data_IF_954407232227
#
_entry.id   IF_954407232227
#
_cell.length_a   1.000
_cell.length_b   1.000
_cell.length_c   1.000
_cell.angle_alpha   90.00
_cell.angle_beta   90.00
_cell.angle_gamma   90.00
#
_symmetry.space_group_name_H-M   'P 1'
#
loop_
_entity.id
_entity.type
_entity.pdbx_description
1 polymer ?
#
# COMPACT_ATOMS: atom_id res chain seq x y z
N UNK A 1 25.77 -56.24 15.19
CA UNK A 1 25.15 -55.29 15.73
C UNK A 1 24.83 -53.88 15.04
N UNK A 2 26.60 -53.09 13.66
CA UNK A 2 26.54 -52.03 13.31
C UNK A 2 25.73 -51.49 12.25
N UNK A 3 25.03 -52.58 11.69
CA UNK A 3 24.09 -52.14 10.53
C UNK A 3 22.80 -52.05 11.14
N UNK A 4 22.45 -52.47 12.40
CA UNK A 4 20.80 -52.31 12.58
C UNK A 4 20.53 -50.52 13.28
N UNK A 5 22.18 -50.18 13.73
CA UNK A 5 22.51 -48.87 14.01
C UNK A 5 22.45 -47.84 12.79
N UNK A 6 22.92 -48.53 12.20
CA UNK A 6 23.08 -47.38 10.51
C UNK A 6 21.60 -47.53 9.65
N UNK A 7 20.99 -48.15 10.07
CA UNK A 7 19.62 -47.91 8.94
C UNK A 7 18.78 -47.20 10.28
N UNK A 8 18.75 -47.28 11.83
CA UNK A 8 17.95 -46.74 12.51
C UNK A 8 18.56 -44.89 12.46
N UNK A 9 19.95 -45.21 12.11
CA UNK A 9 20.09 -43.39 12.56
C UNK A 9 19.96 -42.67 10.73
N UNK A 10 19.91 -43.87 9.65
CA UNK A 10 18.85 -42.83 8.69
C UNK A 10 17.57 -42.77 8.28
N UNK A 11 16.98 -43.41 9.08
CA UNK A 11 15.14 -43.35 9.50
C UNK A 11 15.11 -41.89 9.77
N UNK A 12 15.65 -41.94 11.49
CA UNK A 12 16.07 -40.65 12.05
C UNK A 12 16.13 -39.66 11.24
N UNK A 13 17.06 -39.38 10.47
CA UNK A 13 17.24 -38.40 9.43
C UNK A 13 16.02 -37.90 8.35
N UNK A 14 15.53 -39.01 8.04
CA UNK A 14 14.41 -38.98 7.09
C UNK A 14 13.18 -38.17 7.88
N UNK A 15 13.10 -38.26 9.37
CA UNK A 15 12.07 -37.56 10.16
C UNK A 15 12.32 -36.16 10.25
N UNK A 16 13.35 -35.70 10.50
CA UNK A 16 13.90 -34.65 10.64
C UNK A 16 13.48 -33.19 9.16
N UNK A 17 13.15 -34.12 8.05
CA UNK A 17 12.78 -32.86 7.16
C UNK A 17 11.83 -32.75 7.04
N UNK A 18 10.25 -33.04 8.15
CA UNK A 18 9.23 -32.16 8.06
C UNK A 18 9.03 -31.43 9.08
N UNK A 19 10.26 -30.79 9.06
CA UNK A 19 10.03 -29.01 9.61
C UNK A 19 8.48 -28.58 8.93
N UNK A 20 7.29 -28.67 9.79
CA UNK A 20 6.77 -27.64 9.32
C UNK A 20 6.51 -26.34 9.51
N UNK A 21 6.70 -25.58 8.10
CA UNK A 21 6.76 -24.19 7.83
C UNK A 21 5.67 -23.68 9.07
N UNK A 22 5.65 -23.10 9.93
CA UNK A 22 5.14 -22.36 10.90
C UNK A 22 4.67 -21.27 10.12
N UNK A 23 3.12 -21.03 9.94
CA UNK A 23 2.90 -20.16 8.89
C UNK A 23 3.91 -18.60 9.47
N UNK A 24 4.23 -17.96 8.79
CA UNK A 24 4.84 -16.96 9.37
C UNK A 24 3.90 -15.89 9.09
N UNK A 25 3.40 -16.33 10.82
CA UNK A 25 2.18 -14.90 11.19
C UNK A 25 2.95 -13.78 11.37
N UNK A 26 2.59 -12.50 10.32
CA UNK A 26 3.16 -11.36 9.92
C UNK A 26 2.93 -11.10 11.43
N UNK A 27 4.42 -10.86 12.18
CA UNK A 27 4.02 -10.17 13.43
C UNK A 27 4.67 -8.90 13.39
N UNK A 28 3.52 -8.06 13.31
CA UNK A 28 3.20 -6.38 13.27
C UNK A 28 2.94 -6.33 14.54
N UNK A 29 2.78 -4.83 15.21
CA UNK A 29 2.37 -4.82 15.80
C UNK A 29 1.02 -5.03 16.23
N UNK A 30 0.13 -5.54 17.32
CA UNK A 30 -1.01 -5.70 17.28
C UNK A 30 -1.83 -4.91 16.88
N UNK A 31 -2.76 -4.72 16.15
CA UNK A 31 -3.42 -3.59 15.61
C UNK A 31 -4.23 -3.45 16.52
N UNK A 32 -5.01 -2.37 17.64
CA UNK A 32 -5.99 -1.90 18.51
C UNK A 32 -6.97 -2.68 18.38
N UNK A 33 -7.92 -2.60 19.24
CA UNK A 33 -9.34 -3.17 19.44
C UNK A 33 -10.03 -1.95 19.23
N UNK A 34 -11.13 -2.15 18.39
CA UNK A 34 -11.67 -1.44 17.83
C UNK A 34 -13.17 -2.38 18.08
N UNK A 35 -14.30 -1.46 18.76
CA UNK A 35 -16.11 -2.06 19.25
C UNK A 35 -16.66 -1.51 17.71
N UNK A 36 -16.79 -2.61 16.62
CA UNK A 36 -17.58 -2.23 15.32
C UNK A 36 -18.23 -3.26 14.96
N UNK A 37 -19.43 -2.67 14.35
CA UNK A 37 -19.98 -4.12 13.34
C UNK A 37 -20.12 -3.55 12.15
N UNK A 38 -20.15 -4.58 11.41
CA UNK A 38 -20.61 -4.60 9.74
C UNK A 38 -21.28 -5.40 9.48
N UNK A 39 -22.49 -5.03 9.08
CA UNK A 39 -23.67 -5.46 8.50
C UNK A 39 -23.91 -5.29 6.87
N UNK A 40 -23.82 -6.33 6.45
CA UNK A 40 -23.89 -6.02 4.81
C UNK A 40 -25.75 -6.21 4.24
N UNK A 41 -25.54 -5.54 3.54
CA UNK A 41 -27.12 -5.92 2.82
C UNK A 41 -27.56 -7.13 1.74
N UNK A 42 -28.81 -7.29 1.43
CA UNK A 42 -28.99 -8.20 0.38
C UNK A 42 -28.01 -8.12 -0.89
N UNK A 43 -27.66 -6.95 -1.20
CA UNK A 43 -26.39 -6.10 -2.16
C UNK A 43 -25.13 -6.28 -1.84
N UNK A 44 -24.88 -6.85 -0.76
CA UNK A 44 -23.41 -6.61 -0.16
C UNK A 44 -22.77 -5.33 0.46
N UNK A 45 -24.04 -4.59 0.56
CA UNK A 45 -23.48 -3.16 0.49
C UNK A 45 -23.12 -3.00 1.99
N UNK A 46 -21.78 -2.06 2.50
CA UNK A 46 -21.87 -2.71 4.09
C UNK A 46 -22.36 -1.23 4.90
N UNK A 47 -23.02 -1.55 5.68
CA UNK A 47 -23.77 -0.44 6.85
C UNK A 47 -22.55 -0.86 8.38
N UNK A 48 -21.91 0.66 8.39
CA UNK A 48 -20.83 0.01 9.91
C UNK A 48 -21.00 0.85 11.13
N UNK A 49 -21.40 0.37 11.77
CA UNK A 49 -21.79 0.59 12.93
C UNK A 49 -20.55 0.68 14.01
N UNK A 50 -19.89 2.06 14.46
CA UNK A 50 -18.93 2.11 15.26
C UNK A 50 -19.74 3.11 16.42
N UNK A 51 -18.63 3.03 17.73
CA UNK A 51 -18.86 3.55 19.44
C UNK A 51 -18.41 4.95 18.90
N UNK A 52 -17.44 5.23 18.48
CA UNK A 52 -16.55 6.26 17.87
C UNK A 52 -16.25 6.51 16.31
N UNK A 53 -15.64 7.57 16.01
CA UNK A 53 -15.55 7.59 14.42
C UNK A 53 -14.39 7.04 14.12
N UNK A 54 -13.37 6.29 14.93
CA UNK A 54 -12.50 5.88 15.15
C UNK A 54 -13.10 3.83 14.90
N UNK A 55 -13.39 3.93 15.66
CA UNK A 55 -14.53 2.43 15.69
C UNK A 55 -14.86 2.22 13.99
N UNK A 56 -15.71 3.19 13.44
CA UNK A 56 -16.43 3.35 12.05
C UNK A 56 -15.48 3.49 11.46
N UNK A 57 -14.02 4.47 10.78
CA UNK A 57 -13.06 4.45 10.13
C UNK A 57 -12.52 3.36 9.82
N UNK A 58 -12.21 1.85 11.33
CA UNK A 58 -11.62 0.70 11.12
C UNK A 58 -12.36 0.39 10.27
N UNK A 59 -13.89 -0.32 10.65
CA UNK A 59 -14.92 -1.43 9.80
C UNK A 59 -15.14 -0.69 8.46
N UNK A 60 -15.30 0.79 8.15
CA UNK A 60 -15.31 0.83 6.77
C UNK A 60 -14.02 0.97 5.93
N UNK A 61 -12.76 0.94 6.57
CA UNK A 61 -11.49 0.66 5.69
C UNK A 61 -11.35 -0.83 5.50
N UNK A 62 -12.14 -1.87 6.50
CA UNK A 62 -12.10 -3.03 6.37
C UNK A 62 -13.05 -3.82 5.66
N UNK A 63 -13.98 -3.25 5.70
CA UNK A 63 -15.22 -3.24 4.12
C UNK A 63 -14.75 -3.11 2.73
N UNK A 64 -13.63 -2.49 2.98
CA UNK A 64 -13.36 -2.00 1.34
C UNK A 64 -12.37 -3.03 1.22
N UNK A 65 -11.22 -3.31 1.83
CA UNK A 65 -10.24 -4.06 1.34
C UNK A 65 -10.91 -5.58 1.34
N UNK A 66 -12.03 -5.96 2.11
CA UNK A 66 -13.14 -7.44 1.37
C UNK A 66 -13.46 -7.24 0.42
N UNK A 67 -13.82 -6.01 -0.54
CA UNK A 67 -14.52 -6.00 -1.63
C UNK A 67 -13.39 -5.54 -2.59
N UNK A 68 -12.26 -4.91 -2.67
CA UNK A 68 -11.45 -4.20 -3.40
C UNK A 68 -9.86 -4.59 -2.87
N UNK A 69 -9.62 -5.55 -2.38
CA UNK A 69 -8.10 -5.19 -1.96
C UNK A 69 -7.23 -5.42 -3.13
N UNK A 70 -7.31 -6.32 -4.06
CA UNK A 70 -6.14 -5.98 -4.98
C UNK A 70 -5.80 -4.59 -5.39
N UNK A 71 -6.95 -3.91 -5.81
CA UNK A 71 -6.75 -2.36 -6.17
C UNK A 71 -6.31 -1.21 -4.91
N UNK A 72 -6.47 -1.86 -3.44
CA UNK A 72 -5.95 -1.04 -2.79
C UNK A 72 -4.33 -1.35 -2.39
N UNK A 73 -3.97 -2.55 -2.72
CA UNK A 73 -2.49 -3.21 -2.27
C UNK A 73 -1.70 -2.89 -3.66
N UNK A 74 -2.73 -2.85 -4.68
CA UNK A 74 -1.54 -2.41 -6.12
C UNK A 74 -1.29 -0.86 -6.06
N UNK A 75 -1.95 0.18 -5.18
CA UNK A 75 -1.99 1.55 -5.30
C UNK A 75 -0.70 1.68 -4.43
N UNK A 76 -0.65 0.98 -3.50
CA UNK A 76 0.36 1.53 -2.42
C UNK A 76 1.62 1.51 -3.13
N UNK A 77 2.35 1.35 -4.09
CA UNK A 77 3.43 1.56 -4.59
C UNK A 77 3.63 2.45 -5.42
N UNK A 78 2.06 3.64 -5.92
CA UNK A 78 2.23 4.27 -6.46
C UNK A 78 2.21 5.55 -5.55
N UNK A 79 1.15 5.26 -4.60
CA UNK A 79 0.97 6.39 -3.81
C UNK A 79 2.95 6.66 -2.43
N UNK A 80 3.70 5.52 -2.92
CA UNK A 80 5.01 5.93 -2.22
C UNK A 80 6.05 6.04 -3.11
N UNK A 81 5.76 6.31 -4.24
CA UNK A 81 6.55 6.21 -5.43
C UNK A 81 7.93 5.42 -5.44
N UNK A 82 7.33 4.32 -5.33
CA UNK A 82 7.59 3.13 -5.61
C UNK A 82 8.00 1.74 -6.56
N UNK A 83 6.69 2.52 -7.33
CA UNK A 83 6.32 1.40 -8.51
C UNK A 83 6.82 0.64 -9.23
N UNK A 84 8.13 1.49 -9.68
CA UNK A 84 9.14 0.88 -10.44
C UNK A 84 9.67 -0.31 -9.73
N UNK A 85 9.76 -0.57 -8.35
CA UNK A 85 10.48 -1.51 -7.64
C UNK A 85 9.87 -2.90 -7.84
N UNK A 86 8.25 -3.07 -8.01
CA UNK A 86 6.94 -3.96 -8.48
C UNK A 86 6.88 -3.93 -9.75
N UNK A 87 6.40 -3.66 -10.56
CA UNK A 87 6.20 -2.99 -11.81
C UNK A 87 6.98 -2.90 -13.30
N UNK A 88 8.36 -2.54 -12.35
CA UNK A 88 9.29 -2.53 -13.63
C UNK A 88 9.57 -1.27 -13.94
N UNK A 89 10.21 -1.01 -15.21
CA UNK A 89 10.46 0.00 -16.05
C UNK A 89 9.41 1.10 -16.41
N UNK A 90 7.85 0.18 -16.32
CA UNK A 90 6.43 1.42 -16.37
C UNK A 90 6.49 2.14 -15.96
N UNK A 91 6.31 1.43 -14.22
CA UNK A 91 6.33 2.09 -12.74
C UNK A 91 7.33 3.42 -12.74
N UNK A 92 8.43 3.86 -13.32
CA UNK A 92 9.62 4.27 -12.89
C UNK A 92 9.07 6.35 -13.42
N UNK A 93 7.71 6.33 -14.30
CA UNK A 93 7.42 7.49 -14.96
C UNK A 93 6.35 8.24 -13.35
N UNK A 94 5.92 7.10 -12.79
CA UNK A 94 4.73 7.40 -11.56
C UNK A 94 5.60 7.58 -10.62
N UNK A 95 7.19 6.83 -10.39
CA UNK A 95 7.70 7.17 -9.29
C UNK A 95 8.42 8.56 -9.67
N UNK A 96 8.96 9.02 -10.84
CA UNK A 96 9.48 10.15 -11.07
C UNK A 96 8.06 11.35 -10.67
N UNK A 97 7.51 11.23 -10.90
CA UNK A 97 5.92 12.15 -10.54
C UNK A 97 5.87 12.25 -8.98
N UNK A 98 5.88 11.28 -8.34
CA UNK A 98 5.42 11.44 -7.25
C UNK A 98 6.90 12.36 -6.44
N UNK A 99 8.06 11.64 -6.71
CA UNK A 99 9.53 12.30 -6.15
C UNK A 99 9.80 14.32 -6.76
N UNK A 100 9.31 14.27 -7.67
CA UNK A 100 9.31 15.59 -8.07
C UNK A 100 8.33 16.49 -7.52
N UNK A 101 7.00 16.09 -7.67
CA UNK A 101 6.10 16.84 -6.97
C UNK A 101 6.38 16.72 -5.03
N UNK A 102 7.47 16.71 -4.91
CA UNK A 102 7.74 16.44 -3.09
C UNK A 102 6.75 16.07 -2.60
N UNK A 103 5.85 15.25 -2.58
CA UNK A 103 5.05 14.44 -2.03
C UNK A 103 5.09 14.31 -0.36
N UNK A 104 6.24 13.17 -0.45
CA UNK A 104 6.33 12.74 0.95
C UNK A 104 7.06 14.13 1.70
N UNK A 105 7.67 14.50 1.27
CA UNK A 105 8.31 16.34 1.86
C UNK A 105 7.51 16.95 2.47
N UNK A 106 6.79 17.11 1.35
CA UNK A 106 5.45 17.97 1.86
C UNK A 106 4.86 17.19 3.00
N UNK A 107 4.32 15.99 3.24
CA UNK A 107 3.98 15.11 4.59
C UNK A 107 4.69 15.65 5.56
N UNK A 108 5.99 14.77 5.71
CA UNK A 108 6.77 15.06 7.05
C UNK A 108 6.94 16.46 7.32
N UNK A 109 7.13 17.69 6.22
CA UNK A 109 6.79 18.86 7.19
C UNK A 109 5.69 19.29 7.88
N UNK A 110 4.53 18.82 6.89
CA UNK A 110 3.52 19.25 7.43
C UNK A 110 2.33 18.46 7.59
N UNK A 111 2.53 17.43 8.04
CA UNK A 111 1.27 16.45 8.65
C UNK A 111 1.22 16.64 10.08
N UNK A 112 2.60 16.89 10.91
CA UNK A 112 1.99 17.12 12.52
C UNK A 112 1.24 18.54 12.31
N UNK A 113 1.78 19.48 11.40
CA UNK A 113 1.59 20.96 11.55
C UNK A 113 -0.07 21.16 11.42
N UNK A 114 -0.51 20.75 9.84
CA UNK A 114 -1.85 20.80 9.60
C UNK A 114 -2.83 19.91 10.06
N UNK A 115 -2.82 18.92 10.09
CA UNK A 115 -3.53 18.00 10.48
C UNK A 115 -4.09 18.15 11.97
N UNK A 116 -5.82 17.96 11.82
CA UNK A 116 -5.82 18.05 13.45
C UNK A 116 -5.85 16.59 14.22
N UNK A 117 -6.04 16.67 15.61
CA UNK A 117 -5.25 15.05 16.32
C UNK A 117 -6.80 13.83 15.86
N UNK A 118 -8.03 14.55 15.39
CA UNK A 118 -9.33 13.79 15.55
C UNK A 118 -8.97 13.23 13.58
N UNK A 119 -8.06 14.37 12.65
CA UNK A 119 -7.89 13.41 11.39
C UNK A 119 -6.88 12.27 11.65
N UNK A 120 -5.73 12.28 12.57
CA UNK A 120 -4.62 11.65 12.73
C UNK A 120 -5.34 10.41 12.83
N UNK A 121 -5.97 10.38 14.17
CA UNK A 121 -7.13 9.52 14.76
C UNK A 121 -7.76 8.29 13.92
N UNK A 122 -8.46 9.43 13.10
CA UNK A 122 -9.58 8.61 12.10
C UNK A 122 -8.12 8.05 11.05
N UNK A 123 -6.93 8.32 10.52
CA UNK A 123 -6.16 7.89 9.68
C UNK A 123 -6.10 6.73 10.18
N UNK A 124 -5.42 6.58 11.54
CA UNK A 124 -4.86 5.94 12.56
C UNK A 124 -5.86 4.89 12.09
N UNK A 125 -6.99 4.45 12.99
CA UNK A 125 -8.07 3.55 12.55
C UNK A 125 -8.11 2.97 11.37
N UNK A 126 -8.34 4.06 10.21
CA UNK A 126 -8.62 3.31 9.02
C UNK A 126 -7.89 2.53 8.19
N UNK A 127 -6.15 3.33 8.41
CA UNK A 127 -4.83 2.23 8.26
C UNK A 127 -5.35 0.81 9.54
N UNK A 128 -5.33 1.38 10.39
CA UNK A 128 -5.51 -0.54 11.16
C UNK A 128 -6.45 -1.25 10.29
N UNK A 129 -8.00 -1.04 10.13
CA UNK A 129 -8.79 -1.59 9.27
C UNK A 129 -8.04 -2.22 8.02
N UNK A 130 -7.27 -1.92 7.39
CA UNK A 130 -6.60 -1.81 5.95
C UNK A 130 -5.52 -3.46 6.55
N UNK A 131 -4.71 -2.95 7.11
CA UNK A 131 -3.44 -3.62 8.25
C UNK A 131 -4.04 -4.72 8.46
N UNK A 132 -5.24 -5.09 9.34
CA UNK A 132 -6.01 -5.71 9.44
C UNK A 132 -6.52 -6.73 8.94
N UNK A 133 -7.12 -6.40 7.86
CA UNK A 133 -7.28 -7.07 6.74
C UNK A 133 -6.17 -7.98 6.19
N UNK A 134 -4.97 -7.28 5.53
CA UNK A 134 -3.73 -7.54 4.99
C UNK A 134 -3.26 -8.71 5.88
N UNK A 135 -3.04 -8.42 7.58
CA UNK A 135 -2.81 -9.61 8.29
C UNK A 135 -3.64 -11.05 8.49
N UNK A 136 -4.55 -11.14 8.37
CA UNK A 136 -6.00 -12.03 8.09
C UNK A 136 -5.83 -12.38 6.71
N UNK A 137 -5.32 -12.27 5.82
CA UNK A 137 -5.11 -12.63 4.22
C UNK A 137 -3.92 -12.56 3.83
N UNK A 138 -2.88 -13.31 4.90
CA UNK A 138 -1.26 -13.33 3.95
C UNK A 138 -1.20 -13.79 2.92
N UNK A 139 -2.16 -14.84 2.21
CA UNK A 139 -2.57 -15.52 0.65
C UNK A 139 -1.89 -14.51 -0.64
N UNK A 140 -2.84 -12.94 0.23
CA UNK A 140 -3.17 -12.55 -1.02
C UNK A 140 -2.25 -10.78 -0.89
N UNK A 141 -1.56 -10.50 0.20
CA UNK A 141 -0.89 -9.31 0.09
C UNK A 141 0.61 -9.75 0.28
N UNK A 142 1.14 -8.67 -0.37
CA UNK A 142 2.73 -8.51 0.12
C UNK A 142 3.20 -7.80 1.28
N UNK A 143 3.75 -8.52 1.84
CA UNK A 143 4.16 -8.45 2.95
C UNK A 143 5.55 -7.56 3.05
N UNK A 144 6.32 -7.22 2.06
CA UNK A 144 7.17 -6.57 1.24
C UNK A 144 6.64 -4.82 1.29
N UNK A 145 5.08 -4.76 1.35
CA UNK A 145 4.44 -3.60 1.24
C UNK A 145 3.60 -3.03 2.39
N UNK A 146 3.56 -3.90 3.33
CA UNK A 146 2.27 -3.64 4.40
C UNK A 146 3.37 -4.03 5.38
N UNK A 147 3.05 -3.37 6.81
CA UNK A 147 1.60 -2.39 6.86
C UNK A 147 1.97 -1.27 6.42
N UNK A 148 1.19 -0.44 5.84
CA UNK A 148 0.76 0.86 5.17
C UNK A 148 0.66 1.80 6.74
N UNK A 149 0.69 3.17 6.54
CA UNK A 149 0.89 4.29 7.13
C UNK A 149 -0.27 5.39 6.90
N UNK A 150 -0.61 6.04 8.16
CA UNK A 150 -1.59 7.16 7.79
C UNK A 150 -0.49 8.23 6.36
N UNK A 151 0.24 8.15 6.23
CA UNK A 151 1.18 8.82 5.47
C UNK A 151 0.71 8.34 4.29
N UNK A 152 0.66 7.29 3.91
CA UNK A 152 0.43 6.50 2.51
C UNK A 152 -0.44 6.98 2.39
N UNK A 153 -1.61 7.14 2.94
CA UNK A 153 -3.12 7.30 2.77
C UNK A 153 -3.19 8.44 2.38
N UNK A 154 -2.22 9.90 3.04
CA UNK A 154 -2.48 10.82 2.63
C UNK A 154 -1.62 11.13 1.30
N UNK A 155 -0.60 10.61 1.31
CA UNK A 155 0.19 10.70 0.01
C UNK A 155 -1.11 10.18 -1.26
N UNK A 156 -1.44 9.16 -1.24
CA UNK A 156 -2.29 8.92 -2.42
C UNK A 156 -3.50 10.09 -2.40
N UNK A 157 -4.22 10.78 -1.45
CA UNK A 157 -5.02 11.90 -1.89
C UNK A 157 -4.77 13.02 -1.98
N UNK A 158 -2.68 13.34 -1.33
CA UNK A 158 -2.85 14.03 -2.30
C UNK A 158 -2.62 14.19 -4.03
N UNK A 159 -2.17 12.76 -4.28
CA UNK A 159 -1.53 12.97 -5.78
C UNK A 159 -3.05 12.62 -6.70
N UNK A 160 -3.78 11.84 -6.05
CA UNK A 160 -5.24 11.53 -6.85
C UNK A 160 -6.05 12.81 -7.03
N UNK A 161 -6.00 13.74 -6.23
CA UNK A 161 -6.60 15.08 -6.01
C UNK A 161 -6.17 15.77 -7.55
N UNK A 162 -4.51 15.99 -7.55
CA UNK A 162 -3.77 16.96 -8.45
C UNK A 162 -4.48 15.56 -9.87
N UNK A 163 -4.71 14.98 -10.05
CA UNK A 163 -4.94 13.92 -11.21
C UNK A 163 -6.62 14.26 -11.57
N UNK A 164 -7.84 13.69 -10.50
CA UNK A 164 -9.41 14.67 -10.84
C UNK A 164 -9.08 15.82 -11.21
N UNK A 165 -8.41 17.01 -10.93
CA UNK A 165 -8.31 18.30 -11.74
C UNK A 165 -7.93 18.60 -13.19
N UNK A 166 -7.25 17.03 -13.92
CA UNK A 166 -6.84 16.71 -15.07
C UNK A 166 -5.21 17.60 -15.11
N UNK A 167 -4.54 17.31 -14.22
CA UNK A 167 -3.08 17.84 -13.95
C UNK A 167 -1.72 16.94 -15.22
N UNK A 168 -2.90 15.77 -15.07
CA UNK A 168 -1.86 14.99 -16.07
C UNK A 168 -1.89 15.42 -17.70
N UNK A 169 -2.86 16.14 -17.97
CA UNK A 169 -2.97 16.87 -19.34
C UNK A 169 -2.36 18.14 -19.54
N UNK A 170 -1.57 18.88 -18.37
CA UNK A 170 -0.93 19.89 -18.65
C UNK A 170 0.58 19.46 -18.33
N UNK A 171 0.84 18.57 -17.83
CA UNK A 171 1.85 17.81 -17.65
C UNK A 171 2.52 17.66 -19.34
N UNK A 172 1.83 16.81 -19.70
CA UNK A 172 1.79 15.66 -20.48
C UNK A 172 2.10 17.18 -22.13
N UNK A 173 1.31 18.55 -22.45
CA UNK A 173 1.28 19.59 -23.01
C UNK A 173 2.61 19.86 -22.68
N UNK A 174 3.41 20.08 -21.79
CA UNK A 174 4.57 21.01 -20.98
C UNK A 174 6.09 20.08 -21.55
N UNK A 175 5.82 18.64 -21.24
CA UNK A 175 6.77 17.65 -22.21
C UNK A 175 6.68 18.15 -23.94
N UNK A 176 5.37 17.86 -24.43
CA UNK A 176 5.48 17.58 -25.94
C UNK A 176 5.53 19.31 -26.09
N UNK A 177 5.78 20.36 -25.55
CA UNK A 177 6.59 21.70 -26.32
C UNK A 177 7.83 21.71 -25.66
N UNK A 178 8.48 20.70 -24.77
CA UNK A 178 9.51 20.63 -24.72
C UNK A 178 10.54 20.11 -25.86
N UNK A 179 9.60 19.03 -26.04
CA UNK A 179 10.41 18.11 -27.40
C UNK A 179 9.96 19.12 -28.51
N UNK A 180 9.60 19.79 -28.46
CA UNK A 180 9.09 20.88 -30.13
C UNK A 180 10.19 21.85 -30.09
N UNK A 181 10.09 22.55 -28.90
CA UNK A 181 11.77 23.21 -28.85
C UNK A 181 13.27 22.66 -29.24
N UNK A 182 13.59 21.65 -27.99
CA UNK A 182 14.70 21.19 -28.86
C UNK A 182 14.79 20.23 -30.39
N UNK A 183 14.04 19.99 -31.24
CA UNK A 183 13.47 19.51 -32.08
C UNK A 183 13.90 20.97 -33.20
N UNK A 184 13.53 22.16 -32.88
CA UNK A 184 13.67 23.28 -33.36
C UNK A 184 15.13 23.60 -33.17
N UNK A 185 15.92 23.59 -32.15
CA UNK A 185 17.66 24.22 -32.19
C UNK A 185 18.53 22.90 -32.76
N UNK A 186 18.12 21.71 -33.03
CA UNK A 186 18.52 20.87 -33.50
C UNK A 186 18.83 21.48 -35.21
N UNK A 187 17.28 21.84 -35.55
CA UNK A 187 17.86 22.74 -37.30
C UNK A 187 18.64 23.86 -37.31
N UNK A 188 18.63 24.76 -36.17
CA UNK A 188 19.69 25.70 -36.10
C UNK A 188 20.88 25.93 -35.99
N UNK A 189 21.63 24.66 -35.51
CA UNK A 189 22.57 24.25 -35.36
C UNK A 189 23.77 23.41 -36.63
N UNK A 190 22.80 23.23 -37.77
CA UNK A 190 23.16 22.71 -38.76
C UNK A 190 23.36 23.56 -40.30
N UNK A 191 23.25 24.90 -40.28
CA UNK A 191 23.55 25.98 -41.04
C UNK A 191 24.86 26.51 -41.05
#
# INVERSE_FOLDING_TARGET
>A
MKIKHLVLFSLILLISGCVIQENSILKWEKVKSYDVVIERDYLGVPHIIGKTDEDAAFGFAYAQAEDNWKLIHDSIPFYRGTSAAINGIEGATTDYLIHWLEIWETIESLYELELSDETKSYLDAFVDGLNFYAMKHPEVTNEDLFPITPQDIVAGYMVRHLLFYGFESYVSELFEESGRDQSAKVHLIKS
#
